data_IF_049045897953
#
_entry.id   IF_049045897953
#
_cell.length_a   1.000
_cell.length_b   1.000
_cell.length_c   1.000
_cell.angle_alpha   90.00
_cell.angle_beta   90.00
_cell.angle_gamma   90.00
#
_symmetry.space_group_name_H-M   'P 1'
#
loop_
_entity.id
_entity.type
_entity.pdbx_description
1 polymer ?
#
# COMPACT_ATOMS: atom_id res chain seq x y z
N UNK A 1 -37.16 -53.31 -56.87
CA UNK A 1 -36.24 -52.43 -56.91
C UNK A 1 -36.21 -51.01 -56.33
N UNK A 2 -37.21 -50.86 -56.01
CA UNK A 2 -37.31 -49.66 -54.96
C UNK A 2 -36.56 -49.28 -53.80
N UNK A 3 -35.99 -50.27 -53.02
CA UNK A 3 -35.88 -50.50 -51.94
C UNK A 3 -34.43 -49.62 -51.74
N UNK A 4 -33.47 -50.45 -52.85
CA UNK A 4 -32.01 -50.28 -52.89
C UNK A 4 -31.66 -48.66 -53.07
N UNK A 5 -32.68 -47.90 -53.71
CA UNK A 5 -32.29 -46.37 -54.16
C UNK A 5 -32.30 -45.53 -52.43
N UNK A 6 -33.07 -46.05 -51.70
CA UNK A 6 -33.77 -45.38 -50.35
C UNK A 6 -33.02 -46.03 -49.26
N UNK A 7 -31.74 -46.85 -49.28
CA UNK A 7 -31.05 -46.77 -47.99
C UNK A 7 -29.57 -46.11 -48.23
N UNK A 8 -29.46 -45.91 -50.01
CA UNK A 8 -27.98 -45.54 -50.24
C UNK A 8 -28.19 -43.72 -49.94
N UNK A 9 -29.08 -43.17 -50.28
CA UNK A 9 -29.69 -41.83 -49.90
C UNK A 9 -29.50 -41.50 -48.33
N UNK A 10 -29.79 -42.48 -47.47
CA UNK A 10 -29.93 -42.33 -45.70
C UNK A 10 -28.60 -42.23 -45.51
N UNK A 11 -27.46 -43.18 -46.23
CA UNK A 11 -26.20 -43.33 -45.25
C UNK A 11 -25.78 -42.41 -46.00
N UNK A 12 -25.61 -41.75 -47.43
CA UNK A 12 -25.48 -40.13 -47.67
C UNK A 12 -25.25 -39.14 -46.60
N UNK A 13 -26.43 -38.92 -46.39
CA UNK A 13 -27.22 -37.97 -45.67
C UNK A 13 -26.76 -37.90 -44.21
N UNK A 14 -26.58 -39.18 -43.94
CA UNK A 14 -26.17 -39.88 -42.06
C UNK A 14 -24.58 -39.41 -42.19
N UNK A 15 -24.04 -39.60 -43.29
CA UNK A 15 -22.18 -39.56 -43.29
C UNK A 15 -21.95 -37.76 -43.29
N UNK A 16 -23.06 -37.18 -44.20
CA UNK A 16 -22.40 -35.83 -44.65
C UNK A 16 -23.31 -34.99 -43.10
N UNK A 17 -23.94 -35.31 -42.26
CA UNK A 17 -24.78 -35.40 -41.30
C UNK A 17 -23.56 -35.06 -40.04
N UNK A 18 -22.91 -36.23 -39.87
CA UNK A 18 -21.59 -36.94 -38.60
C UNK A 18 -20.68 -35.73 -39.27
N UNK A 19 -20.01 -35.85 -40.83
CA UNK A 19 -19.06 -34.76 -40.56
C UNK A 19 -19.27 -32.97 -40.51
N UNK A 20 -20.72 -32.76 -41.07
CA UNK A 20 -20.70 -31.38 -40.74
C UNK A 20 -21.01 -31.30 -38.86
N UNK A 21 -21.88 -32.25 -37.73
CA UNK A 21 -21.38 -32.11 -36.54
C UNK A 21 -19.70 -31.79 -35.89
N UNK A 22 -19.30 -32.94 -36.80
CA UNK A 22 -17.77 -32.88 -36.10
C UNK A 22 -17.03 -31.38 -36.67
N UNK A 23 -17.41 -31.22 -37.85
CA UNK A 23 -16.57 -29.92 -38.15
C UNK A 23 -17.09 -28.46 -37.37
N UNK A 24 -18.16 -28.74 -36.84
CA UNK A 24 -18.76 -27.58 -35.60
C UNK A 24 -18.26 -27.69 -34.39
N UNK A 25 -18.06 -29.17 -33.77
CA UNK A 25 -17.12 -29.37 -32.67
C UNK A 25 -15.88 -28.73 -32.70
N UNK A 26 -15.23 -29.01 -33.95
CA UNK A 26 -13.96 -29.04 -34.33
C UNK A 26 -14.16 -27.27 -34.19
N UNK A 27 -14.75 -26.64 -34.67
CA UNK A 27 -14.65 -25.01 -34.57
C UNK A 27 -14.97 -24.59 -33.57
N UNK A 28 -15.71 -25.11 -32.82
CA UNK A 28 -16.13 -24.89 -31.11
C UNK A 28 -15.18 -25.15 -29.88
N UNK A 29 -14.11 -26.24 -30.29
CA UNK A 29 -13.29 -26.45 -29.15
C UNK A 29 -12.48 -25.04 -30.13
N UNK A 30 -12.03 -25.35 -30.96
CA UNK A 30 -11.02 -24.18 -31.41
C UNK A 30 -10.81 -22.60 -30.52
N UNK A 31 -12.43 -22.18 -30.71
CA UNK A 31 -12.88 -21.22 -30.11
C UNK A 31 -12.98 -20.81 -28.77
N UNK A 32 -12.97 -21.92 -28.07
CA UNK A 32 -12.83 -21.90 -26.81
C UNK A 32 -11.51 -21.97 -26.39
N UNK A 33 -10.40 -23.12 -26.72
CA UNK A 33 -9.18 -22.79 -26.71
C UNK A 33 -8.58 -21.06 -27.21
N UNK A 34 -8.86 -20.63 -27.95
CA UNK A 34 -8.63 -18.84 -27.90
C UNK A 34 -9.29 -17.94 -27.29
N UNK A 35 -10.47 -18.12 -26.72
CA UNK A 35 -10.77 -17.58 -25.74
C UNK A 35 -10.39 -17.87 -24.38
N UNK A 36 -9.87 -19.05 -24.08
CA UNK A 36 -9.44 -19.34 -22.61
C UNK A 36 -7.83 -18.59 -22.86
N UNK A 37 -7.01 -18.93 -23.69
CA UNK A 37 -5.71 -18.32 -24.15
C UNK A 37 -5.87 -17.21 -23.72
N UNK A 38 -7.06 -16.31 -24.84
CA UNK A 38 -7.06 -14.48 -24.33
C UNK A 38 -6.98 -14.27 -22.86
N UNK A 39 -8.02 -15.42 -22.19
CA UNK A 39 -8.08 -14.90 -20.73
C UNK A 39 -7.36 -14.84 -20.05
N UNK A 40 -5.83 -16.37 -20.29
CA UNK A 40 -4.97 -15.76 -19.34
C UNK A 40 -3.85 -14.75 -19.72
N UNK A 41 -4.09 -14.26 -20.73
CA UNK A 41 -3.15 -13.52 -21.25
C UNK A 41 -3.17 -12.21 -20.39
N UNK A 42 -4.84 -11.93 -20.59
CA UNK A 42 -5.42 -10.67 -19.40
C UNK A 42 -4.88 -10.69 -18.08
N UNK A 43 -5.34 -12.70 -17.60
CA UNK A 43 -4.94 -12.49 -15.93
C UNK A 43 -3.66 -12.45 -15.77
N UNK A 44 -2.77 -12.78 -16.62
CA UNK A 44 -1.31 -12.50 -16.71
C UNK A 44 -1.01 -10.82 -16.67
N UNK A 45 -1.03 -10.13 -17.52
CA UNK A 45 -1.31 -8.83 -17.28
C UNK A 45 -1.68 -8.39 -16.23
N UNK A 46 -2.73 -8.29 -15.31
CA UNK A 46 -3.39 -7.77 -14.07
C UNK A 46 -2.55 -8.48 -12.62
N UNK A 47 -2.33 -9.55 -12.87
CA UNK A 47 -1.12 -10.05 -11.87
C UNK A 47 0.42 -9.23 -11.77
N UNK A 48 0.69 -9.16 -13.06
CA UNK A 48 2.19 -8.49 -13.25
C UNK A 48 2.12 -7.07 -12.84
N UNK A 49 0.57 -6.28 -13.24
CA UNK A 49 -0.10 -4.87 -12.93
C UNK A 49 0.49 -4.71 -11.11
N UNK A 50 -0.48 -5.67 -10.18
CA UNK A 50 -0.49 -5.65 -9.09
C UNK A 50 0.74 -6.02 -8.40
N UNK A 51 1.80 -6.97 -8.48
CA UNK A 51 2.69 -7.31 -8.16
C UNK A 51 3.90 -6.40 -8.93
N UNK A 52 4.26 -5.54 -9.82
CA UNK A 52 4.81 -4.47 -10.01
C UNK A 52 4.95 -3.03 -10.22
N UNK A 53 3.57 -2.65 -9.47
CA UNK A 53 3.42 -1.31 -9.27
C UNK A 53 2.51 -1.46 -8.26
N UNK A 54 1.03 -1.83 -7.63
CA UNK A 54 0.26 -1.63 -6.90
C UNK A 54 1.01 -2.17 -5.39
N UNK A 55 1.60 -3.29 -5.24
CA UNK A 55 2.80 -3.73 -3.99
C UNK A 55 3.46 -3.08 -3.74
N UNK A 56 4.63 -2.62 -4.50
CA UNK A 56 5.60 -1.60 -4.19
C UNK A 56 4.81 -0.47 -3.96
N UNK A 57 3.88 0.42 -4.61
CA UNK A 57 3.20 1.50 -4.30
C UNK A 57 2.80 1.53 -2.78
N UNK A 58 2.19 0.37 -2.60
CA UNK A 58 1.81 0.31 -0.97
C UNK A 58 2.66 0.64 -0.11
N UNK A 59 3.93 -0.25 -0.22
CA UNK A 59 4.68 -0.54 0.65
C UNK A 59 5.39 0.48 0.89
N UNK A 60 5.94 1.54 -0.21
CA UNK A 60 6.31 2.70 -0.16
C UNK A 60 5.38 3.51 0.85
N UNK A 61 3.87 3.42 0.64
CA UNK A 61 3.29 4.37 1.29
C UNK A 61 3.11 4.28 2.46
N UNK A 62 3.38 3.07 2.63
CA UNK A 62 3.03 2.61 4.07
C UNK A 62 4.23 3.39 4.83
N UNK A 63 5.59 2.55 4.52
CA UNK A 63 7.37 3.14 4.87
C UNK A 63 7.14 5.46 4.75
N UNK A 64 6.32 5.76 4.09
CA UNK A 64 6.31 6.86 4.11
C UNK A 64 5.41 7.95 5.06
N UNK A 65 4.27 6.45 5.51
CA UNK A 65 3.39 7.29 6.74
C UNK A 65 4.48 6.69 7.82
N UNK A 66 5.05 5.66 7.98
CA UNK A 66 5.36 5.11 9.03
C UNK A 66 6.77 6.46 9.78
N UNK A 67 7.50 6.62 8.55
CA UNK A 67 8.38 7.61 8.74
C UNK A 67 7.48 9.30 9.28
N UNK A 68 6.55 9.50 8.95
CA UNK A 68 5.81 10.84 9.55
C UNK A 68 5.52 10.63 11.05
N UNK A 69 4.92 8.98 11.51
CA UNK A 69 4.65 8.82 12.56
C UNK A 69 5.74 9.28 13.90
N UNK A 70 7.30 8.11 13.30
CA UNK A 70 8.30 8.54 13.91
C UNK A 70 8.50 10.14 14.07
N UNK A 71 8.60 10.89 13.12
CA UNK A 71 8.69 12.38 13.60
C UNK A 71 7.83 12.58 14.31
N UNK A 72 6.60 12.61 13.98
CA UNK A 72 4.88 12.86 15.27
C UNK A 72 5.49 12.56 16.85
N UNK A 73 6.10 11.18 17.35
CA UNK A 73 6.68 10.61 18.36
C UNK A 73 7.83 11.44 18.80
N UNK A 74 9.02 11.91 18.29
CA UNK A 74 10.09 12.82 18.47
C UNK A 74 9.74 13.75 19.13
N UNK A 75 8.48 14.31 18.18
CA UNK A 75 7.79 15.70 19.27
C UNK A 75 6.89 15.47 20.29
N UNK A 76 6.34 14.23 20.37
CA UNK A 76 5.04 14.07 21.56
C UNK A 76 6.22 14.12 22.62
N UNK A 77 7.46 13.29 22.86
CA UNK A 77 8.36 13.13 23.47
C UNK A 77 8.71 14.31 24.20
N UNK A 78 9.52 15.33 22.95
CA UNK A 78 9.77 16.72 22.98
C UNK A 78 8.85 17.54 24.18
N UNK A 79 7.55 17.25 23.87
CA UNK A 79 6.48 17.85 24.48
C UNK A 79 6.44 18.12 26.05
N UNK A 80 6.64 16.17 25.60
CA UNK A 80 5.82 15.76 27.39
C UNK A 80 7.66 16.21 28.31
N UNK A 81 8.65 16.08 27.52
CA UNK A 81 9.92 16.83 28.36
C UNK A 81 9.95 17.88 28.88
N UNK A 82 9.40 19.16 27.77
CA UNK A 82 9.18 20.72 28.28
C UNK A 82 7.91 20.69 29.38
N UNK A 83 6.92 19.98 29.13
CA UNK A 83 6.08 19.78 30.22
C UNK A 83 6.69 19.80 31.60
N UNK A 84 7.20 18.54 31.58
CA UNK A 84 7.96 18.37 33.16
C UNK A 84 9.00 19.03 33.37
N UNK A 85 9.91 19.67 32.57
CA UNK A 85 10.91 20.66 33.02
C UNK A 85 9.83 21.96 33.57
N UNK A 86 9.12 22.49 33.05
CA UNK A 86 8.19 23.52 33.25
C UNK A 86 7.77 22.91 34.39
N UNK A 87 6.47 22.11 35.00
CA UNK A 87 5.93 21.93 35.84
C UNK A 87 6.54 21.55 37.13
N UNK A 88 7.98 21.61 36.90
CA UNK A 88 9.05 20.62 38.20
C UNK A 88 9.50 22.23 38.46
N UNK A 89 9.77 23.52 37.76
CA UNK A 89 10.15 25.06 37.53
C UNK A 89 11.81 24.26 37.55
N UNK A 90 12.35 23.30 37.41
CA UNK A 90 13.73 22.75 37.01
C UNK A 90 14.66 24.07 36.28
N UNK A 91 15.19 24.47 36.86
CA UNK A 91 15.95 25.55 36.18
C UNK A 91 17.50 25.58 36.30
N UNK A 92 17.78 24.23 36.51
CA UNK A 92 19.59 23.68 36.37
C UNK A 92 19.18 22.27 36.01
N UNK A 93 19.55 21.01 35.31
CA UNK A 93 19.52 20.18 34.96
C UNK A 93 21.07 19.29 35.20
N UNK A 94 21.05 18.27 35.76
CA UNK A 94 22.09 17.57 36.01
C UNK A 94 21.33 15.99 35.47
N UNK A 95 22.27 15.68 34.01
CA UNK A 95 21.72 14.49 33.24
C UNK A 95 23.47 13.79 33.04
N UNK A 96 22.52 12.39 32.61
CA UNK A 96 23.64 11.83 31.74
C UNK A 96 23.50 11.87 30.21
N UNK A 97 24.19 12.07 29.33
CA UNK A 97 24.14 12.35 28.29
C UNK A 97 24.45 11.05 27.52
N UNK A 98 23.92 10.11 26.38
CA UNK A 98 24.42 8.87 25.85
C UNK A 98 25.67 9.51 24.86
N UNK A 99 26.49 9.36 24.57
CA UNK A 99 27.34 9.44 23.46
C UNK A 99 27.52 8.73 22.07
N UNK A 100 27.18 7.29 22.44
CA UNK A 100 27.08 6.12 21.51
C UNK A 100 27.75 5.03 22.44
N UNK A 101 27.30 3.55 21.87
CA UNK A 101 27.58 2.15 22.59
C UNK A 101 27.53 2.28 23.76
N UNK A 102 26.74 2.74 24.17
CA UNK A 102 26.73 2.78 25.86
C UNK A 102 27.74 3.11 26.51
N UNK A 103 28.09 4.26 26.46
CA UNK A 103 28.71 5.09 26.95
C UNK A 103 28.10 6.36 27.20
N UNK A 104 28.44 6.98 28.89
CA UNK A 104 27.64 7.95 29.38
C UNK A 104 28.16 8.82 29.91
N UNK A 105 28.13 10.25 29.92
CA UNK A 105 28.68 11.35 30.09
C UNK A 105 27.60 12.54 31.25
N UNK A 106 27.82 12.49 31.82
CA UNK A 106 27.27 13.60 33.21
C UNK A 106 27.34 14.78 32.59
N UNK A 107 26.19 15.38 31.69
CA UNK A 107 25.67 16.86 32.05
C UNK A 107 25.82 17.67 32.63
N UNK A 108 25.89 19.12 32.98
CA UNK A 108 25.20 20.23 33.60
C UNK A 108 24.68 20.82 32.98
N UNK A 109 23.47 21.17 33.10
CA UNK A 109 22.58 22.12 32.19
C UNK A 109 22.62 22.97 33.08
N UNK A 110 22.69 24.15 33.27
CA UNK A 110 23.48 25.50 34.04
C UNK A 110 20.87 26.53 33.81
N UNK A 111 21.03 26.49 32.56
CA UNK A 111 19.98 26.77 32.58
C UNK A 111 18.77 26.06 31.39
N UNK A 112 17.64 25.75 31.87
CA UNK A 112 16.75 25.26 31.13
C UNK A 112 15.75 25.53 30.77
N UNK A 113 15.82 26.86 30.88
CA UNK A 113 14.75 27.51 30.18
C UNK A 113 14.60 28.18 28.80
N UNK A 114 15.72 27.90 28.28
CA UNK A 114 15.94 27.94 26.95
C UNK A 114 16.11 26.54 26.12
N UNK A 115 15.58 26.17 24.73
CA UNK A 115 16.07 25.23 24.47
C UNK A 115 16.46 25.62 22.91
N UNK A 116 17.30 24.63 22.39
CA UNK A 116 17.52 24.40 20.71
C UNK A 116 16.35 23.86 20.15
N UNK A 117 15.65 24.06 19.37
CA UNK A 117 14.56 23.90 18.85
C UNK A 117 15.25 23.33 17.02
N UNK A 118 15.66 22.37 16.14
CA UNK A 118 15.54 22.30 14.87
C UNK A 118 14.78 22.65 14.13
N UNK A 119 14.67 23.78 13.59
CA UNK A 119 13.75 24.32 12.44
C UNK A 119 13.83 23.98 10.83
N UNK A 120 14.83 22.87 10.88
CA UNK A 120 15.40 22.16 9.43
C UNK A 120 16.66 22.90 8.39
N UNK A 121 16.89 22.72 7.73
CA UNK A 121 18.07 22.77 6.71
C UNK A 121 19.20 23.42 7.45
N UNK A 122 19.41 22.47 8.92
CA UNK A 122 20.54 22.29 9.86
C UNK A 122 20.21 23.62 10.66
N UNK A 123 19.18 24.69 11.02
CA UNK A 123 19.35 25.67 11.60
C UNK A 123 18.47 25.24 13.25
N UNK A 124 19.47 25.97 14.11
CA UNK A 124 18.74 25.54 15.20
C UNK A 124 18.04 27.16 15.81
N UNK A 125 16.89 27.02 16.34
CA UNK A 125 16.45 28.52 17.25
C UNK A 125 16.60 28.11 18.36
N UNK A 126 17.26 28.88 19.41
CA UNK A 126 16.64 29.19 20.44
C UNK A 126 15.27 29.68 21.28
N UNK A 127 14.52 28.78 21.85
CA UNK A 127 13.68 29.32 21.94
C UNK A 127 12.91 28.71 23.74
N UNK A 128 11.94 29.79 24.21
CA UNK A 128 11.75 29.58 25.32
C UNK A 128 10.52 28.60 25.23
N UNK A 129 10.49 27.63 27.17
CA UNK A 129 9.17 27.06 26.82
C UNK A 129 7.40 27.27 26.56
N UNK A 130 7.43 28.33 26.49
CA UNK A 130 5.96 28.51 25.59
C UNK A 130 6.19 28.36 24.48
N UNK A 131 7.19 29.33 23.74
CA UNK A 131 7.67 29.48 22.01
C UNK A 131 7.77 28.00 21.51
N UNK A 132 8.14 27.14 22.11
CA UNK A 132 8.73 25.78 22.03
C UNK A 132 7.48 24.68 21.75
N UNK A 133 6.33 25.17 22.96
CA UNK A 133 5.27 24.47 22.67
C UNK A 133 3.90 24.80 21.64
N UNK A 134 4.32 25.97 21.48
CA UNK A 134 3.36 26.58 20.61
C UNK A 134 4.39 26.34 19.32
N UNK A 135 5.05 25.98 18.95
CA UNK A 135 6.06 25.60 17.73
C UNK A 135 5.48 24.40 17.53
N UNK A 136 5.96 23.24 18.29
CA UNK A 136 5.56 21.93 18.64
C UNK A 136 3.87 21.39 18.29
N UNK A 137 2.87 22.54 18.91
CA UNK A 137 1.49 22.47 18.37
C UNK A 137 1.12 22.38 16.87
N UNK A 138 2.08 23.65 16.30
CA UNK A 138 1.48 23.71 14.45
C UNK A 138 2.33 22.38 14.40
N UNK A 139 3.67 22.37 14.30
CA UNK A 139 4.04 21.01 13.96
C UNK A 139 3.25 19.34 13.87
N UNK A 140 3.05 19.43 15.03
CA UNK A 140 2.15 18.09 15.85
C UNK A 140 0.76 18.11 14.27
N UNK A 141 0.15 19.33 14.74
CA UNK A 141 -1.01 19.35 13.79
C UNK A 141 -0.67 19.33 11.63
N UNK A 142 0.77 20.22 11.59
CA UNK A 142 0.98 19.24 10.07
C UNK A 142 0.97 17.64 9.96
N UNK A 143 2.16 17.19 10.96
CA UNK A 143 2.05 15.59 10.40
C UNK A 143 0.96 15.10 10.70
N UNK A 144 -0.15 14.94 11.88
CA UNK A 144 -1.39 14.74 11.62
C UNK A 144 -2.04 14.59 10.39
N UNK A 145 -2.14 15.71 10.07
CA UNK A 145 -2.50 15.86 8.32
C UNK A 145 -1.76 14.85 7.20
N UNK A 146 -0.46 15.23 7.49
CA UNK A 146 0.13 14.37 6.63
C UNK A 146 0.07 12.90 6.95
N UNK A 147 -0.39 12.15 7.76
CA UNK A 147 -0.47 10.80 8.29
C UNK A 147 -2.06 10.06 7.85
N UNK A 148 -2.75 11.76 8.33
CA UNK A 148 -4.54 11.27 7.36
C UNK A 148 -4.37 11.49 5.77
N UNK A 149 -3.44 12.11 4.87
CA UNK A 149 -3.16 11.95 3.86
C UNK A 149 -2.31 10.73 3.21
N UNK A 150 -1.61 10.59 3.88
CA UNK A 150 -1.25 9.00 3.86
C UNK A 150 -2.03 7.64 3.96
N UNK A 151 -2.88 8.26 5.08
CA UNK A 151 -4.30 7.05 5.04
C UNK A 151 -4.85 7.02 4.29
N UNK A 152 -5.47 7.93 3.14
CA UNK A 152 -6.09 7.80 2.43
C UNK A 152 -5.78 6.91 1.33
N UNK A 153 -4.35 7.42 1.10
CA UNK A 153 -3.56 6.93 -0.32
C UNK A 153 -3.48 5.63 -0.16
N UNK A 154 -3.26 5.10 1.39
CA UNK A 154 -2.70 3.30 1.32
C UNK A 154 -3.85 2.38 1.03
N UNK A 155 -5.31 3.77 1.52
CA UNK A 155 -6.69 2.90 1.29
C UNK A 155 -7.50 2.56 -0.05
N UNK A 156 -6.53 4.23 -0.85
CA UNK A 156 -6.46 4.04 -2.33
C UNK A 156 -6.31 2.94 -3.05
N UNK A 157 -4.84 2.93 -2.74
CA UNK A 157 -4.12 1.66 -3.32
C UNK A 157 -4.61 0.77 -2.87
N UNK A 158 -4.83 0.35 -1.75
CA UNK A 158 -5.79 -1.41 -1.32
C UNK A 158 -6.82 -1.71 -1.81
N UNK A 159 -7.70 -0.29 -2.22
CA UNK A 159 -9.13 -0.78 -2.86
C UNK A 159 -8.99 -1.41 -4.46
N UNK A 160 -7.64 -0.35 -5.33
CA UNK A 160 -7.49 -0.37 -6.02
C UNK A 160 -6.58 -2.03 -6.62
N UNK A 161 -6.16 -2.49 -5.48
CA UNK A 161 -5.90 -3.75 -5.65
C UNK A 161 -6.69 -4.81 -5.30
N UNK A 162 -7.73 -4.95 -4.52
CA UNK A 162 -8.90 -5.26 -4.42
C UNK A 162 -9.68 -5.23 -5.61
N UNK A 163 -10.19 -4.40 -6.56
CA UNK A 163 -10.61 -4.36 -7.28
C UNK A 163 -9.97 -4.90 -8.92
N UNK A 164 -9.11 -5.28 -8.80
CA UNK A 164 -7.88 -5.65 -9.79
C UNK A 164 -8.15 -7.05 -9.50
N UNK A 165 -8.29 -7.41 -8.13
CA UNK A 165 -8.02 -8.47 -8.32
C UNK A 165 -9.52 -9.55 -7.86
N UNK A 166 -10.65 -8.79 -7.84
CA UNK A 166 -12.09 -8.95 -8.09
C UNK A 166 -12.48 -9.33 -9.54
N UNK A 167 -11.64 -8.56 -10.66
CA UNK A 167 -12.36 -8.71 -11.97
C UNK A 167 -10.73 -9.88 -12.74
N UNK A 168 -10.01 -9.92 -12.11
CA UNK A 168 -9.00 -11.69 -12.27
C UNK A 168 -10.06 -12.83 -11.95
N UNK A 169 -10.98 -12.67 -10.87
CA UNK A 169 -11.57 -13.83 -10.19
C UNK A 169 -13.08 -13.86 -11.23
N UNK A 170 -13.52 -13.02 -11.64
CA UNK A 170 -14.71 -13.13 -12.26
C UNK A 170 -14.33 -13.52 -14.17
N UNK A 171 -13.04 -12.93 -14.43
CA UNK A 171 -12.17 -13.48 -15.35
C UNK A 171 -12.40 -15.35 -15.31
N UNK A 172 -11.70 -15.75 -14.11
CA UNK A 172 -11.38 -16.77 -14.04
C UNK A 172 -12.69 -17.90 -13.88
N UNK A 173 -13.88 -17.42 -13.26
CA UNK A 173 -14.93 -17.89 -13.04
C UNK A 173 -15.20 -18.65 -12.10
N UNK A 174 -14.25 -18.03 -10.68
CA UNK A 174 -13.73 -18.73 -9.76
C UNK A 174 -15.37 -18.51 -8.68
N UNK A 175 -15.99 -19.31 -8.44
CA UNK A 175 -16.67 -18.82 -7.04
C UNK A 175 -16.48 -17.87 -6.19
N UNK A 176 -17.15 -16.81 -5.82
CA UNK A 176 -16.99 -15.88 -4.82
C UNK A 176 -17.26 -17.24 -3.03
N UNK A 177 -16.13 -16.91 -2.04
CA UNK A 177 -16.80 -17.67 -0.70
C UNK A 177 -17.06 -15.90 -0.22
#
# INVERSE_FOLDING_TARGET
MKSFSCQILTNFYLCHRVVCRNSKRRASIRKAMDDSRFRQEKVQRFEEFVDRRLKPDLVQAVAQRDKVFQQQKVFQDLRRNIENLEKNGVTSLRTMVNLGSEVYMQADVPDTCHIFVDIGLGFHVEFTWSEALDFISVREARLARQIDEYTHLIANIKAQIKLVSEGIRELLQIPAE
#
